data_IF_423923962992
#
_entry.id   IF_423923962992
#
_cell.length_a   1.000
_cell.length_b   1.000
_cell.length_c   1.000
_cell.angle_alpha   90.00
_cell.angle_beta   90.00
_cell.angle_gamma   90.00
#
_symmetry.space_group_name_H-M   'P 1'
#
loop_
_entity.id
_entity.type
_entity.pdbx_description
1 polymer ?
#
# COMPACT_ATOMS: atom_id res chain seq x y z
N UNK A 1 0.92 -3.25 -1.41
CA UNK A 1 0.63 -4.30 -2.74
C UNK A 1 1.74 -4.68 -3.35
N UNK A 2 2.13 -5.27 -3.83
CA UNK A 2 3.67 -5.71 -4.87
C UNK A 2 3.31 -5.35 -6.19
N UNK A 3 4.18 -4.80 -6.88
CA UNK A 3 4.09 -4.20 -8.48
C UNK A 3 4.17 -5.27 -8.84
N UNK A 4 4.35 -5.39 -10.23
CA UNK A 4 3.40 -4.91 -11.11
C UNK A 4 1.85 -4.78 -10.39
N UNK A 5 0.95 -3.86 -10.37
CA UNK A 5 -0.53 -3.62 -10.28
C UNK A 5 -1.49 -3.84 -10.87
N UNK A 6 -2.07 -4.96 -10.37
CA UNK A 6 -3.19 -5.88 -11.20
C UNK A 6 -3.73 -6.04 -10.37
N UNK A 7 -5.43 -5.48 -11.09
CA UNK A 7 -6.83 -5.55 -10.33
C UNK A 7 -7.87 -6.14 -11.40
N UNK A 8 -9.33 -6.16 -11.07
CA UNK A 8 -10.07 -6.07 -12.20
C UNK A 8 -10.46 -4.31 -12.14
N UNK A 9 -11.34 -4.06 -13.36
CA UNK A 9 -11.29 -2.50 -13.98
C UNK A 9 -12.31 -2.02 -12.75
N UNK A 10 -13.14 -3.15 -12.53
CA UNK A 10 -14.10 -2.18 -11.22
C UNK A 10 -13.61 -1.60 -9.66
N UNK A 11 -11.97 -2.11 -9.35
CA UNK A 11 -11.33 -1.49 -8.41
C UNK A 11 -10.81 0.19 -8.88
N UNK A 12 -9.90 -0.18 -10.13
CA UNK A 12 -9.84 0.96 -10.86
C UNK A 12 -10.78 2.63 -11.34
N UNK A 13 -11.82 1.99 -11.17
CA UNK A 13 -13.21 2.59 -11.34
C UNK A 13 -13.53 3.63 -10.20
N UNK A 14 -13.12 2.81 -8.71
CA UNK A 14 -13.10 3.94 -7.80
C UNK A 14 -12.18 4.61 -7.17
N UNK A 15 -11.28 4.79 -8.40
CA UNK A 15 -10.27 5.95 -8.12
C UNK A 15 -10.03 6.55 -9.28
N UNK A 16 -10.85 8.01 -9.36
CA UNK A 16 -10.84 9.03 -10.45
C UNK A 16 -9.39 9.19 -10.10
N UNK A 17 -8.81 9.60 -11.90
CA UNK A 17 -7.47 10.18 -11.79
C UNK A 17 -7.20 11.40 -11.39
N UNK A 18 -8.34 12.28 -11.52
CA UNK A 18 -8.02 13.77 -10.86
C UNK A 18 -8.37 13.64 -9.21
N UNK A 19 -8.50 12.67 -8.75
CA UNK A 19 -8.56 12.76 -7.28
C UNK A 19 -7.32 11.89 -6.71
N UNK A 20 -6.35 11.60 -7.21
CA UNK A 20 -5.27 10.58 -7.23
C UNK A 20 -4.10 11.64 -6.76
N UNK A 21 -4.11 12.84 -6.00
CA UNK A 21 -2.65 13.69 -6.04
C UNK A 21 -1.36 13.38 -5.67
N UNK A 22 -0.80 13.62 -6.87
CA UNK A 22 0.78 13.05 -5.94
C UNK A 22 1.32 13.92 -5.16
N UNK A 23 2.41 13.95 -3.94
CA UNK A 23 2.53 14.44 -3.06
C UNK A 23 3.63 15.50 -3.56
N UNK A 24 3.38 16.64 -3.77
CA UNK A 24 4.26 18.02 -3.99
C UNK A 24 6.06 18.47 -3.09
N UNK A 25 6.82 18.06 -3.43
CA UNK A 25 8.09 17.86 -2.99
C UNK A 25 8.28 19.77 -3.16
N UNK A 26 9.26 20.18 -2.00
CA UNK A 26 9.87 21.63 -2.50
C UNK A 26 10.74 21.33 -3.47
N UNK A 27 10.39 22.83 -3.87
CA UNK A 27 11.97 23.05 -5.45
C UNK A 27 12.79 22.77 -4.47
N UNK A 28 14.29 22.27 -5.36
CA UNK A 28 15.24 21.45 -4.93
C UNK A 28 15.70 20.51 -3.73
N UNK A 29 14.23 19.82 -3.39
CA UNK A 29 14.61 19.19 -2.65
C UNK A 29 15.49 17.75 -2.58
N UNK A 30 16.04 17.44 -2.17
CA UNK A 30 16.88 16.17 -2.28
C UNK A 30 17.00 15.40 -0.88
N UNK A 31 17.01 13.96 -0.93
CA UNK A 31 17.01 12.91 -0.14
C UNK A 31 17.73 13.12 0.84
N UNK A 32 18.09 12.62 2.26
CA UNK A 32 18.56 12.93 2.88
C UNK A 32 19.85 11.63 3.15
N UNK A 33 19.00 10.71 2.21
CA UNK A 33 20.21 9.06 1.97
C UNK A 33 19.56 8.75 0.55
N UNK A 34 21.13 7.71 -0.25
CA UNK A 34 20.62 7.53 -1.39
C UNK A 34 19.70 6.89 -1.65
N UNK A 35 19.24 6.26 -2.58
CA UNK A 35 18.08 5.37 -2.72
C UNK A 35 19.18 3.80 -3.16
N UNK A 36 18.82 2.66 -2.13
CA UNK A 36 19.86 1.43 -2.31
C UNK A 36 19.54 0.94 -3.56
N UNK A 37 18.72 0.70 -4.41
CA UNK A 37 18.14 0.86 -5.92
C UNK A 37 18.54 1.60 -6.53
N UNK A 38 19.98 2.85 -7.06
CA UNK A 38 19.97 3.73 -7.55
C UNK A 38 19.75 3.64 -8.97
N UNK A 39 19.97 2.66 -9.91
CA UNK A 39 19.03 1.98 -11.30
C UNK A 39 17.95 2.62 -11.52
N UNK A 40 16.81 2.26 -10.37
CA UNK A 40 15.52 2.22 -10.53
C UNK A 40 15.13 4.16 -10.34
N UNK A 41 15.97 5.11 -9.16
CA UNK A 41 15.82 6.22 -9.12
C UNK A 41 15.90 7.02 -10.07
N UNK A 42 16.85 6.75 -11.30
CA UNK A 42 17.05 7.59 -12.33
C UNK A 42 15.35 7.53 -13.20
N UNK A 43 15.09 6.50 -13.02
CA UNK A 43 13.77 5.93 -13.83
C UNK A 43 12.79 6.73 -13.45
N UNK A 44 12.34 6.37 -11.71
CA UNK A 44 10.93 7.38 -11.20
C UNK A 44 11.70 8.60 -11.10
N UNK A 45 12.82 9.36 -11.43
CA UNK A 45 12.80 10.98 -11.75
C UNK A 45 12.24 11.14 -13.10
N UNK A 46 11.48 10.29 -13.77
CA UNK A 46 11.52 10.15 -15.32
C UNK A 46 9.85 10.95 -15.27
N UNK A 47 9.10 10.27 -14.11
CA UNK A 47 7.33 9.98 -14.02
C UNK A 47 7.24 11.59 -13.97
N UNK A 48 6.18 12.09 -14.84
CA UNK A 48 5.27 13.17 -15.14
C UNK A 48 4.21 13.10 -13.96
N UNK A 49 3.35 14.19 -14.34
CA UNK A 49 2.37 14.18 -13.34
C UNK A 49 1.47 12.94 -13.49
N UNK A 50 1.16 12.52 -14.64
CA UNK A 50 0.18 11.69 -15.11
C UNK A 50 0.87 10.11 -14.72
N UNK A 51 2.07 9.71 -14.90
CA UNK A 51 2.77 9.00 -14.27
C UNK A 51 2.50 8.43 -12.89
N UNK A 52 2.61 9.54 -11.74
CA UNK A 52 2.56 9.56 -10.79
C UNK A 52 1.01 9.22 -10.33
N UNK A 53 -0.05 9.91 -11.11
CA UNK A 53 -1.22 9.55 -10.39
C UNK A 53 -1.97 8.33 -10.94
N UNK A 54 -1.55 8.20 -12.09
CA UNK A 54 -1.65 6.52 -12.42
C UNK A 54 -1.01 5.70 -11.20
N UNK A 55 0.29 5.96 -10.90
CA UNK A 55 0.99 4.48 -10.20
C UNK A 55 -0.03 4.74 -8.64
N UNK A 56 -0.39 5.63 -8.25
CA UNK A 56 -1.42 6.40 -6.88
C UNK A 56 -2.42 5.33 -7.25
N UNK A 57 -3.30 5.74 -8.27
CA UNK A 57 -4.63 4.93 -8.43
C UNK A 57 -4.38 3.68 -8.52
N UNK A 58 -3.39 2.80 -9.34
CA UNK A 58 -2.97 1.61 -9.23
C UNK A 58 -2.75 0.65 -8.01
N UNK A 59 -1.94 1.50 -7.10
CA UNK A 59 -1.69 1.20 -6.18
C UNK A 59 -3.25 0.89 -5.10
N UNK A 60 -4.29 2.14 -4.91
CA UNK A 60 -5.34 1.87 -4.22
C UNK A 60 -6.12 1.53 -4.64
N UNK A 61 -6.21 0.73 -6.03
CA UNK A 61 -7.29 -0.31 -6.69
C UNK A 61 -6.62 -1.44 -6.07
N UNK A 62 -5.65 -1.94 -6.44
CA UNK A 62 -4.77 -2.84 -5.75
C UNK A 62 -5.22 -3.55 -4.52
N UNK A 63 -4.77 -2.04 -3.07
CA UNK A 63 -5.65 -2.43 -2.27
C UNK A 63 -6.79 -2.78 -1.59
N UNK A 64 -7.52 -2.04 -2.71
CA UNK A 64 -9.12 -2.51 -2.05
C UNK A 64 -9.62 -3.79 -2.94
N UNK A 65 -8.95 -3.98 -4.01
CA UNK A 65 -8.92 -5.45 -4.49
C UNK A 65 -8.48 -6.37 -3.32
N UNK A 66 -7.48 -6.48 -2.92
CA UNK A 66 -6.84 -7.17 -1.78
C UNK A 66 -8.01 -6.89 -0.33
N UNK A 67 -8.38 -6.21 0.03
CA UNK A 67 -9.54 -6.08 1.04
C UNK A 67 -10.59 -6.66 0.82
N UNK A 68 -10.98 -6.66 -0.39
CA UNK A 68 -12.03 -7.56 -1.02
C UNK A 68 -11.99 -8.91 -0.98
N UNK A 69 -10.67 -9.23 -1.15
CA UNK A 69 -10.25 -10.58 -0.99
C UNK A 69 -10.21 -11.11 0.52
N UNK A 70 -10.05 -10.05 1.64
CA UNK A 70 -9.84 -10.64 2.93
C UNK A 70 -11.27 -10.40 3.02
N UNK A 71 -11.83 -10.05 2.85
CA UNK A 71 -13.85 -9.90 2.98
C UNK A 71 -14.17 -11.25 2.91
N UNK A 72 -13.96 -11.91 1.58
CA UNK A 72 -14.23 -13.54 0.95
C UNK A 72 -13.93 -14.21 2.03
N UNK A 73 -12.74 -14.34 2.19
CA UNK A 73 -11.95 -15.19 3.64
C UNK A 73 -12.82 -15.08 5.03
N UNK A 74 -13.09 -13.63 5.50
CA UNK A 74 -13.59 -13.20 6.61
C UNK A 74 -14.86 -14.11 6.71
N UNK A 75 -16.32 -13.55 5.35
CA UNK A 75 -17.36 -14.10 5.06
C UNK A 75 -17.47 -16.00 4.97
N UNK A 76 -16.59 -16.60 4.64
CA UNK A 76 -16.23 -18.09 4.42
C UNK A 76 -16.21 -18.52 5.94
N UNK A 77 -15.30 -17.64 7.05
CA UNK A 77 -15.06 -18.05 8.04
C UNK A 77 -16.65 -17.98 8.96
N UNK A 78 -17.03 -16.81 8.82
CA UNK A 78 -18.17 -16.28 9.13
C UNK A 78 -19.45 -17.71 8.78
N UNK A 79 -19.83 -17.81 7.65
CA UNK A 79 -20.69 -19.00 7.23
C UNK A 79 -20.55 -20.21 7.53
N UNK A 80 -19.30 -20.60 8.07
CA UNK A 80 -19.01 -22.23 8.49
C UNK A 80 -19.19 -21.73 10.10
N UNK A 81 -19.28 -20.97 10.96
CA UNK A 81 -19.22 -20.91 12.42
C UNK A 81 -18.12 -20.84 12.89
N UNK A 82 -17.20 -20.86 11.96
CA UNK A 82 -15.37 -20.41 12.35
C UNK A 82 -15.19 -19.30 13.43
N UNK A 83 -15.27 -18.46 12.58
CA UNK A 83 -15.12 -16.84 12.84
C UNK A 83 -14.49 -16.92 14.38
N UNK A 84 -15.67 -16.96 15.39
CA UNK A 84 -15.50 -17.00 16.40
C UNK A 84 -14.49 -17.69 17.52
N UNK A 85 -13.72 -18.69 16.62
CA UNK A 85 -12.86 -18.82 17.34
C UNK A 85 -11.71 -19.25 16.28
N UNK A 86 -11.67 -18.30 16.01
CA UNK A 86 -10.34 -18.41 14.68
C UNK A 86 -9.37 -17.07 15.38
N UNK A 87 -8.27 -17.47 15.25
CA UNK A 87 -7.05 -16.18 16.05
C UNK A 87 -6.94 -15.46 14.58
N UNK A 88 -7.30 -14.47 14.12
CA UNK A 88 -6.83 -13.59 12.88
C UNK A 88 -5.90 -12.52 12.71
N UNK A 89 -4.63 -12.86 12.45
CA UNK A 89 -3.01 -11.89 12.31
C UNK A 89 -3.13 -11.53 10.88
N UNK A 90 -3.68 -10.00 10.72
CA UNK A 90 -3.47 -9.40 9.51
C UNK A 90 -1.70 -8.45 9.56
N UNK A 91 -0.76 -8.81 8.54
CA UNK A 91 -0.42 -8.09 8.67
C UNK A 91 0.86 -7.88 6.92
N UNK A 92 1.61 -6.81 6.71
CA UNK A 92 2.36 -6.31 6.09
C UNK A 92 3.78 -6.99 6.41
N UNK A 93 4.79 -6.98 5.17
CA UNK A 93 5.92 -7.35 5.27
C UNK A 93 7.20 -6.79 5.78
N UNK A 94 6.64 -5.47 4.44
CA UNK A 94 6.86 -3.87 4.82
C UNK A 94 6.14 -2.77 3.93
N UNK A 95 6.80 -1.33 4.25
CA UNK A 95 5.67 -0.35 3.59
C UNK A 95 5.98 -0.29 1.91
N UNK A 96 5.56 0.98 1.38
CA UNK A 96 5.70 1.47 0.14
C UNK A 96 5.97 2.87 -0.25
N UNK A 97 6.81 3.03 -0.57
CA UNK A 97 6.58 4.42 -1.20
C UNK A 97 5.81 4.97 -2.40
N UNK A 98 5.41 5.53 -2.31
CA UNK A 98 4.18 6.84 -3.37
C UNK A 98 5.17 7.88 -3.61
N UNK A 99 6.09 8.23 -3.73
CA UNK A 99 6.51 10.00 -4.47
C UNK A 99 7.60 10.27 -3.34
N UNK A 100 7.23 10.26 -1.85
CA UNK A 100 7.90 10.44 -0.88
C UNK A 100 9.68 10.17 -1.15
N UNK A 101 10.45 11.65 -0.91
CA UNK A 101 11.93 10.92 -0.95
C UNK A 101 12.15 10.68 -2.34
N UNK A 102 11.50 11.58 -3.54
CA UNK A 102 11.66 10.74 -4.95
C UNK A 102 11.58 9.26 -5.23
N UNK A 103 10.60 8.67 -4.46
CA UNK A 103 10.84 6.97 -4.70
C UNK A 103 9.49 6.56 -4.66
N UNK A 104 9.17 5.71 -5.47
CA UNK A 104 8.06 4.67 -5.89
C UNK A 104 8.28 3.11 -5.61
N UNK A 105 8.98 2.45 -4.53
CA UNK A 105 9.23 1.23 -4.23
C UNK A 105 9.64 1.05 -2.79
N UNK A 106 9.92 -0.24 -2.64
CA UNK A 106 10.40 0.13 -0.95
C UNK A 106 11.91 -0.38 -1.11
N UNK A 107 12.79 -0.73 -0.20
CA UNK A 107 13.83 -0.71 0.06
C UNK A 107 14.35 -0.01 0.85
N UNK A 108 14.17 1.24 1.84
CA UNK A 108 14.52 1.93 2.41
C UNK A 108 14.16 1.94 3.90
N UNK A 109 15.09 2.88 4.98
CA UNK A 109 15.18 2.95 6.21
C UNK A 109 13.92 3.76 6.38
N UNK A 110 13.22 4.57 5.90
CA UNK A 110 12.32 5.49 6.26
C UNK A 110 11.33 4.76 6.36
N UNK A 111 10.24 5.45 7.27
CA UNK A 111 8.99 5.21 7.63
C UNK A 111 8.00 4.35 6.69
N UNK A 112 8.00 4.56 5.79
CA UNK A 112 6.96 4.83 4.38
C UNK A 112 7.23 3.46 4.02
N UNK A 113 8.61 3.02 3.78
CA UNK A 113 9.14 1.33 3.63
C UNK A 113 9.24 0.72 4.52
N UNK A 114 9.50 1.24 6.06
CA UNK A 114 9.37 -0.36 7.24
C UNK A 114 7.95 -0.23 7.87
N UNK A 115 7.11 0.85 7.96
CA UNK A 115 5.95 0.59 8.42
C UNK A 115 4.89 -0.29 7.65
N UNK A 116 4.00 -1.02 8.54
CA UNK A 116 3.30 -1.89 7.70
C UNK A 116 2.35 -2.29 8.53
N UNK A 117 1.23 -2.67 8.02
CA UNK A 117 0.06 -2.80 9.46
C UNK A 117 0.19 -3.87 9.70
N UNK A 118 -0.13 -4.30 11.22
CA UNK A 118 -0.14 -5.02 11.62
C UNK A 118 -1.78 -5.24 12.76
N UNK A 119 -2.67 -6.24 12.34
CA UNK A 119 -4.12 -6.06 13.30
C UNK A 119 -3.87 -7.85 13.55
N UNK A 120 -4.23 -7.77 14.51
CA UNK A 120 -4.77 -9.09 15.54
C UNK A 120 -6.18 -9.07 16.29
N UNK A 121 -6.72 -10.19 15.70
CA UNK A 121 -8.11 -10.10 16.26
C UNK A 121 -8.95 -12.44 16.89
N UNK A 122 -9.01 -11.76 17.79
CA UNK A 122 -9.83 -13.39 18.28
C UNK A 122 -10.99 -13.09 18.91
N UNK A 123 -12.24 -14.05 17.74
CA UNK A 123 -13.32 -13.72 17.92
C UNK A 123 -13.64 -12.21 17.66
N UNK A 124 -15.16 -11.51 18.11
CA UNK A 124 -15.06 -10.22 18.02
C UNK A 124 -14.53 -9.18 18.36
N UNK A 125 -13.39 -9.33 19.39
CA UNK A 125 -12.62 -8.43 19.70
C UNK A 125 -11.47 -8.24 18.85
N UNK A 126 -11.35 -6.79 18.52
CA UNK A 126 -10.33 -6.35 17.48
C UNK A 126 -9.20 -6.05 18.84
N UNK A 127 -8.02 -6.64 18.75
CA UNK A 127 -7.03 -6.02 19.64
C UNK A 127 -5.78 -5.77 18.44
N UNK A 128 -6.36 -3.78 18.47
CA UNK A 128 -5.17 -3.00 17.74
C UNK A 128 -3.87 -2.63 18.52
N UNK A 129 -2.83 -3.14 18.16
CA UNK A 129 -1.44 -3.56 18.46
C UNK A 129 -1.16 -2.38 17.69
N UNK A 130 -0.83 -1.27 17.97
CA UNK A 130 0.00 -0.09 17.07
C UNK A 130 1.14 -0.30 18.55
N UNK A 131 2.34 0.07 18.38
CA UNK A 131 3.61 0.33 19.12
C UNK A 131 4.30 0.75 17.44
N UNK A 132 4.88 1.50 17.73
CA UNK A 132 6.38 1.80 17.02
C UNK A 132 5.53 3.16 15.74
#
# INVERSE_FOLDING_TARGET
PHDPFVAPKKYFDMYPLEDCDPIELPEGYKPPYEHSLLPWSKEFDKFDDQDKREFLRSYYACTTFMDAQVGRLLDALEETGQLDNTLIVFFGDHGYHLGENKWWNKVTLYEQGTRAPFIISFGYGIYLIFEG
#
